data_IF_607593616700
#
_entry.id   IF_607593616700
#
_cell.length_a   1.000
_cell.length_b   1.000
_cell.length_c   1.000
_cell.angle_alpha   90.00
_cell.angle_beta   90.00
_cell.angle_gamma   90.00
#
_symmetry.space_group_name_H-M   'P 1'
#
loop_
_entity.id
_entity.type
_entity.pdbx_description
1 polymer ?
#
# COMPACT_ATOMS: atom_id res chain seq x y z
N UNK A 1 -8.32 -11.74 -18.73
CA UNK A 1 -9.45 -11.73 -17.98
C UNK A 1 -8.93 -10.63 -16.94
N UNK A 2 -9.43 -9.89 -16.65
CA UNK A 2 -8.50 -8.76 -15.66
C UNK A 2 -9.04 -8.77 -13.73
N UNK A 3 -8.31 -8.53 -13.38
CA UNK A 3 -8.79 -8.40 -12.24
C UNK A 3 -8.66 -7.00 -11.25
N UNK A 4 -9.30 -5.94 -10.05
CA UNK A 4 -9.54 -5.10 -9.45
C UNK A 4 -9.13 -5.53 -8.25
N UNK A 5 -8.03 -5.18 -7.49
CA UNK A 5 -7.68 -5.44 -6.14
C UNK A 5 -8.43 -4.13 -5.54
N UNK A 6 -9.25 -4.20 -4.19
CA UNK A 6 -9.74 -3.23 -3.59
C UNK A 6 -8.74 -3.16 -2.18
N UNK A 7 -8.05 -2.20 -2.06
CA UNK A 7 -7.33 -2.19 -0.52
C UNK A 7 -7.62 -1.15 0.49
N UNK A 8 -7.97 -1.03 1.55
CA UNK A 8 -8.35 -0.16 2.33
C UNK A 8 -7.26 0.11 3.28
N UNK A 9 -7.05 1.34 3.65
CA UNK A 9 -5.55 1.70 3.95
C UNK A 9 -4.89 1.31 5.30
N UNK A 10 -4.35 1.25 5.86
CA UNK A 10 -3.45 0.72 6.92
C UNK A 10 -4.03 1.44 7.95
N UNK A 11 -4.07 0.87 8.88
CA UNK A 11 -4.56 1.97 10.55
C UNK A 11 -3.82 3.37 10.92
N UNK A 12 -4.68 4.14 10.34
CA UNK A 12 -4.22 5.42 10.57
C UNK A 12 -4.51 5.99 11.91
N UNK A 13 -3.26 6.94 12.37
CA UNK A 13 -2.94 7.13 13.73
C UNK A 13 -3.85 8.18 14.22
N UNK A 14 -4.43 7.44 15.73
CA UNK A 14 -5.55 8.16 16.38
C UNK A 14 -5.03 8.78 17.29
N UNK A 15 -5.85 10.05 17.41
CA UNK A 15 -5.39 10.73 18.25
C UNK A 15 -4.22 11.56 18.45
N UNK A 16 -3.82 11.63 17.34
CA UNK A 16 -2.25 12.64 16.80
C UNK A 16 -2.56 13.61 16.24
N UNK A 17 -1.63 14.49 16.39
CA UNK A 17 -1.96 16.33 15.67
C UNK A 17 -2.19 15.79 14.29
N UNK A 18 -1.34 15.03 13.64
CA UNK A 18 -2.43 14.86 12.06
C UNK A 18 -2.55 13.52 11.94
N UNK A 19 -3.71 13.47 11.91
CA UNK A 19 -4.99 12.29 11.89
C UNK A 19 -4.65 11.70 10.33
N UNK A 20 -4.35 12.15 9.54
CA UNK A 20 -4.10 12.01 8.38
C UNK A 20 -2.88 11.45 8.04
N UNK A 21 -2.25 10.62 8.73
CA UNK A 21 -0.78 9.91 8.41
C UNK A 21 -1.23 8.19 8.86
N UNK A 22 -0.74 7.17 8.32
CA UNK A 22 -0.28 5.78 9.08
C UNK A 22 0.14 6.14 10.53
N UNK A 23 -0.15 5.16 11.59
CA UNK A 23 0.45 4.63 12.42
C UNK A 23 1.42 3.60 11.90
N UNK A 24 2.56 3.29 13.11
CA UNK A 24 3.36 2.82 12.90
C UNK A 24 2.92 0.97 12.81
N UNK A 25 1.61 0.64 13.24
CA UNK A 25 0.95 -0.70 12.73
C UNK A 25 0.66 -0.07 11.96
N UNK A 26 -0.02 0.95 11.21
CA UNK A 26 -0.63 0.93 10.02
C UNK A 26 0.70 0.94 8.72
N UNK A 27 1.78 1.68 8.82
CA UNK A 27 2.63 1.34 8.11
C UNK A 27 3.63 -0.70 8.20
N UNK A 28 3.46 -1.11 9.05
CA UNK A 28 4.09 -2.49 8.77
C UNK A 28 2.53 -3.57 8.27
N UNK A 29 1.28 -2.89 8.25
CA UNK A 29 0.40 -3.36 7.84
C UNK A 29 0.51 -3.23 5.76
N UNK A 30 1.06 -2.39 5.80
CA UNK A 30 0.84 -1.67 4.63
C UNK A 30 2.40 -2.57 3.70
N UNK A 31 3.44 -2.77 4.59
CA UNK A 31 4.57 -3.31 3.82
C UNK A 31 3.98 -5.27 3.79
N UNK A 32 3.53 -5.54 4.77
CA UNK A 32 2.79 -6.87 5.17
C UNK A 32 1.98 -7.17 4.02
N UNK A 33 1.00 -6.28 3.59
CA UNK A 33 0.57 -6.78 1.99
C UNK A 33 1.37 -6.34 0.84
N UNK A 34 2.17 -5.84 0.80
CA UNK A 34 3.05 -5.89 -0.05
C UNK A 34 3.87 -7.29 -0.29
N UNK A 35 4.42 -7.59 0.73
CA UNK A 35 4.91 -8.77 0.93
C UNK A 35 4.00 -10.19 0.41
N UNK A 36 2.82 -10.04 0.91
CA UNK A 36 1.62 -10.95 0.62
C UNK A 36 1.42 -10.96 -1.18
N UNK A 37 1.28 -10.15 -1.85
CA UNK A 37 1.03 -9.67 -2.89
C UNK A 37 2.01 -10.28 -3.64
N UNK A 38 3.44 -9.99 -3.16
CA UNK A 38 4.52 -11.12 -4.07
C UNK A 38 4.62 -12.47 -3.90
N UNK A 39 4.12 -13.20 -2.45
CA UNK A 39 3.83 -14.72 -2.47
C UNK A 39 2.46 -14.95 -2.93
N UNK A 40 1.56 -13.91 -3.46
CA UNK A 40 0.27 -14.18 -4.66
C UNK A 40 0.40 -14.60 -5.93
N UNK A 41 1.96 -13.78 -5.95
CA UNK A 41 2.44 -14.02 -7.82
C UNK A 41 1.71 -13.10 -8.48
N UNK A 42 1.50 -11.66 -7.75
CA UNK A 42 1.14 -10.62 -8.11
C UNK A 42 1.43 -10.16 -8.83
N UNK A 43 1.36 -8.77 -10.30
CA UNK A 43 2.17 -8.36 -11.22
C UNK A 43 0.61 -7.44 -11.29
N UNK A 44 1.07 -5.40 -10.38
CA UNK A 44 0.03 -4.98 -10.79
C UNK A 44 0.77 -3.91 -12.27
N UNK A 45 0.02 -3.89 -13.30
CA UNK A 45 -0.45 -2.86 -14.23
C UNK A 45 -0.64 -1.68 -13.54
N UNK A 46 -1.40 -1.12 -12.77
CA UNK A 46 -1.54 0.59 -12.17
C UNK A 46 -2.02 -0.05 -11.27
N UNK A 47 -1.48 1.38 -9.86
CA UNK A 47 -1.99 1.54 -8.66
C UNK A 47 -2.82 2.72 -8.77
N UNK A 48 -3.54 2.74 -8.00
CA UNK A 48 -4.59 4.21 -8.06
C UNK A 48 -5.07 4.36 -6.26
N UNK A 49 -4.72 5.34 -5.67
CA UNK A 49 -5.03 5.88 -4.58
C UNK A 49 -5.68 7.41 -4.46
N UNK A 50 -6.67 7.28 -3.24
CA UNK A 50 -7.27 8.70 -3.10
C UNK A 50 -6.22 9.70 -2.52
N UNK A 51 -6.87 11.14 -2.33
CA UNK A 51 -5.56 11.88 -2.18
C UNK A 51 -5.10 12.16 -0.57
N UNK A 52 -6.38 11.30 0.25
CA UNK A 52 -5.53 11.61 1.64
C UNK A 52 -4.03 10.32 1.44
N UNK A 53 -3.73 11.08 2.38
CA UNK A 53 -1.82 10.54 2.67
C UNK A 53 -1.79 8.94 3.06
N UNK A 54 -2.77 8.69 4.52
CA UNK A 54 -2.71 7.54 4.48
C UNK A 54 -2.98 6.69 3.84
N UNK A 55 -3.68 6.90 2.59
CA UNK A 55 -3.69 6.36 1.27
C UNK A 55 -2.85 5.94 0.34
N UNK A 56 -2.28 6.98 0.38
CA UNK A 56 -0.88 6.99 -0.53
C UNK A 56 -0.15 6.39 0.12
N UNK A 57 0.21 6.54 1.41
CA UNK A 57 1.56 5.93 1.85
C UNK A 57 1.34 4.40 2.25
N UNK A 58 -0.11 4.29 2.14
CA UNK A 58 -0.48 2.63 2.22
C UNK A 58 0.19 2.02 0.83
N UNK A 59 -0.04 2.69 -0.29
CA UNK A 59 -0.22 2.11 -1.59
C UNK A 59 1.78 2.28 -1.66
N UNK A 60 2.15 3.82 -1.50
CA UNK A 60 3.92 3.43 -1.13
C UNK A 60 4.61 2.27 -0.50
N UNK A 61 4.50 2.20 0.37
CA UNK A 61 4.67 0.84 1.35
C UNK A 61 4.58 -0.44 0.48
N UNK A 62 2.97 -1.08 0.13
CA UNK A 62 3.18 -1.82 -0.31
C UNK A 62 3.72 -1.79 -1.55
N UNK A 63 3.82 -1.16 -2.57
CA UNK A 63 4.09 -1.10 -3.62
C UNK A 63 6.17 -1.30 -3.65
N UNK A 64 7.06 -0.90 -2.82
CA UNK A 64 7.81 -0.70 -1.91
C UNK A 64 8.45 -1.72 -1.72
N UNK A 65 7.69 -2.64 -0.51
CA UNK A 65 7.94 -4.06 -0.59
C UNK A 65 7.76 -4.88 -1.74
N UNK A 66 6.80 -4.81 -2.47
CA UNK A 66 6.64 -5.60 -3.84
C UNK A 66 8.65 -5.40 -4.74
N UNK A 67 8.57 -3.81 -4.68
CA UNK A 67 9.82 -3.68 -5.53
C UNK A 67 10.73 -4.08 -5.12
N UNK A 68 11.13 -3.96 -3.28
CA UNK A 68 12.23 -4.83 -2.68
C UNK A 68 12.30 -6.22 -2.81
N UNK A 69 11.40 -6.83 -3.00
CA UNK A 69 11.32 -8.33 -3.80
C UNK A 69 11.64 -8.95 -5.38
N UNK A 70 12.08 -7.35 -5.67
CA UNK A 70 12.49 -7.79 -7.07
C UNK A 70 11.36 -7.95 -8.80
N UNK A 71 10.19 -7.60 -7.51
CA UNK A 71 8.83 -7.19 -8.41
C UNK A 71 8.61 -6.09 -9.39
N UNK A 72 8.56 -6.07 -11.17
CA UNK A 72 7.98 -4.39 -11.42
C UNK A 72 6.73 -4.06 -10.55
N UNK A 73 6.72 -2.93 -10.17
CA UNK A 73 5.41 -2.20 -9.84
C UNK A 73 5.07 -0.59 -10.49
N UNK A 74 4.22 -0.74 -10.43
CA UNK A 74 3.51 0.77 -11.65
C UNK A 74 4.13 1.79 -10.31
N UNK A 75 3.88 3.04 -11.00
CA UNK A 75 3.89 4.53 -10.09
C UNK A 75 1.82 4.46 -9.10
N UNK A 76 2.58 5.58 -8.41
CA UNK A 76 1.40 5.36 -7.85
C UNK A 76 0.36 6.81 -7.98
N UNK A 77 -0.98 6.42 -8.83
CA UNK A 77 -1.74 7.33 -9.47
C UNK A 77 -2.89 8.28 -8.71
#
# INVERSE_FOLDING_TARGET
>A
MGSIYLIRHGQASFGCDDYDVLSSVGMRQSEALGAHLVQLGLKLDRCVAGDLRRQQDTAVLALGAMQAAGVSVPDVE
#
